data_IF_174731844728
#
_entry.id   IF_174731844728
#
_cell.length_a   1.000
_cell.length_b   1.000
_cell.length_c   1.000
_cell.angle_alpha   90.00
_cell.angle_beta   90.00
_cell.angle_gamma   90.00
#
_symmetry.space_group_name_H-M   'P 1'
#
loop_
_entity.id
_entity.type
_entity.pdbx_description
1 polymer ?
#
# COMPACT_ATOMS: atom_id res chain seq x y z
N UNK A 1 5.41 26.22 58.21
CA UNK A 1 4.87 24.58 58.69
C UNK A 1 3.14 25.01 59.19
N UNK A 2 2.68 24.66 57.73
CA UNK A 2 1.47 24.74 57.36
C UNK A 2 0.26 23.83 56.53
N UNK A 3 1.81 23.12 55.89
CA UNK A 3 1.08 21.71 54.89
C UNK A 3 0.62 20.45 55.59
N UNK A 4 0.92 20.31 56.50
CA UNK A 4 1.28 19.25 57.01
C UNK A 4 -0.41 18.71 58.12
N UNK A 5 -1.45 20.04 58.30
CA UNK A 5 -2.79 19.85 59.03
C UNK A 5 -3.41 19.88 57.82
N UNK A 6 -3.44 20.35 56.29
CA UNK A 6 -4.20 20.36 55.44
C UNK A 6 -4.71 18.89 55.02
N UNK A 7 -3.47 18.21 54.50
CA UNK A 7 -3.40 16.46 54.25
C UNK A 7 -4.09 15.60 55.09
N UNK A 8 -4.11 16.12 56.48
CA UNK A 8 -4.65 14.87 57.37
C UNK A 8 -6.54 15.36 57.54
N UNK A 9 -6.82 16.53 57.74
CA UNK A 9 -8.04 17.34 57.32
C UNK A 9 -8.94 16.28 55.83
N UNK A 10 -8.04 16.00 55.19
CA UNK A 10 -9.01 15.23 53.69
C UNK A 10 -8.75 14.25 53.83
N UNK A 11 -7.87 13.69 54.64
CA UNK A 11 -7.67 11.84 54.34
C UNK A 11 -9.08 11.64 55.55
N UNK A 12 -9.42 12.32 56.72
CA UNK A 12 -10.26 12.00 57.28
C UNK A 12 -11.88 12.22 57.10
N UNK A 13 -11.82 12.99 56.09
CA UNK A 13 -13.18 13.27 55.32
C UNK A 13 -13.98 12.26 54.36
N UNK A 14 -12.43 12.10 53.60
CA UNK A 14 -12.64 10.90 52.88
C UNK A 14 -13.03 9.46 52.79
N UNK A 15 -12.23 9.04 54.35
CA UNK A 15 -12.91 8.10 54.95
C UNK A 15 -13.91 7.82 55.72
N UNK A 16 -14.81 9.34 56.08
CA UNK A 16 -15.98 9.37 56.75
C UNK A 16 -17.29 8.98 55.42
N UNK A 17 -16.54 9.81 54.08
CA UNK A 17 -17.37 9.05 53.22
C UNK A 17 -17.57 8.52 52.49
N UNK A 18 -16.65 7.68 52.47
CA UNK A 18 -16.50 5.94 52.28
C UNK A 18 -17.92 5.19 53.34
N UNK A 19 -17.09 5.30 54.68
CA UNK A 19 -18.07 4.43 55.31
C UNK A 19 -19.67 4.78 55.78
N UNK A 20 -19.93 6.69 55.23
CA UNK A 20 -21.48 7.19 55.35
C UNK A 20 -21.98 6.19 54.00
N UNK A 21 -21.34 6.09 52.90
CA UNK A 21 -22.27 5.40 51.71
C UNK A 21 -22.66 4.15 51.62
N UNK A 22 -21.92 3.86 52.77
CA UNK A 22 -21.90 1.66 52.84
C UNK A 22 -23.44 1.89 54.18
N UNK A 23 -23.46 2.83 55.02
CA UNK A 23 -24.55 2.79 55.95
C UNK A 23 -25.71 2.58 55.23
N UNK A 24 -27.06 2.91 53.80
CA UNK A 24 -27.73 2.47 53.60
C UNK A 24 -28.18 1.39 53.29
N UNK A 25 -27.17 0.36 52.56
CA UNK A 25 -26.55 -0.89 51.92
C UNK A 25 -26.93 -1.58 53.13
N UNK A 26 -25.85 -1.26 54.37
CA UNK A 26 -26.36 -2.17 55.05
C UNK A 26 -27.67 -1.83 56.27
N UNK A 27 -28.02 -1.08 56.39
CA UNK A 27 -29.29 -0.44 56.93
C UNK A 27 -30.90 -1.30 56.13
N UNK A 28 -30.37 -1.44 54.75
CA UNK A 28 -31.22 -2.39 53.62
C UNK A 28 -31.50 -3.50 54.17
N UNK A 29 -30.05 -4.33 54.28
CA UNK A 29 -29.81 -5.55 54.57
C UNK A 29 -30.45 -5.92 56.39
N UNK A 30 -30.79 -5.32 57.22
CA UNK A 30 -31.32 -5.50 57.98
C UNK A 30 -32.57 -5.47 58.90
N UNK A 31 -33.32 -4.71 57.60
CA UNK A 31 -34.61 -4.98 57.36
C UNK A 31 -35.03 -5.91 56.86
N UNK A 32 -34.24 -6.75 56.09
CA UNK A 32 -35.21 -8.27 55.40
C UNK A 32 -35.43 -7.29 53.54
N UNK A 33 -35.12 -6.32 53.43
CA UNK A 33 -35.49 -5.75 51.86
C UNK A 33 -34.12 -6.68 50.79
N UNK A 34 -34.99 -7.71 50.41
CA UNK A 34 -34.53 -8.46 49.56
C UNK A 34 -33.86 -7.35 48.54
N UNK A 35 -32.78 -6.90 47.79
CA UNK A 35 -32.23 -5.97 47.16
C UNK A 35 -33.18 -6.81 45.29
N UNK A 36 -33.41 -6.66 44.36
CA UNK A 36 -34.39 -6.87 43.44
C UNK A 36 -33.00 -7.33 42.96
N UNK A 37 -32.86 -8.98 42.62
CA UNK A 37 -31.90 -9.37 41.81
C UNK A 37 -31.51 -8.65 40.63
N UNK A 38 -30.23 -8.39 40.38
CA UNK A 38 -29.58 -7.67 39.22
C UNK A 38 -30.11 -8.24 37.94
N UNK A 39 -30.80 -8.17 36.57
CA UNK A 39 -31.19 -8.69 35.85
C UNK A 39 -29.66 -9.30 35.07
N UNK A 40 -30.81 -10.69 35.25
CA UNK A 40 -29.92 -11.64 34.41
C UNK A 40 -29.01 -11.30 33.41
N UNK A 41 -27.40 -10.72 33.31
CA UNK A 41 -27.06 -10.34 32.14
C UNK A 41 -27.38 -11.56 30.75
N UNK A 42 -27.89 -11.01 29.47
CA UNK A 42 -28.44 -11.75 28.85
C UNK A 42 -26.94 -12.43 28.29
N UNK A 43 -26.90 -13.97 28.64
CA UNK A 43 -25.46 -14.56 27.91
C UNK A 43 -25.54 -14.08 26.23
N UNK A 44 -24.47 -13.64 26.02
CA UNK A 44 -24.21 -13.31 24.23
C UNK A 44 -24.04 -14.58 23.59
N UNK A 45 -25.01 -14.38 22.57
CA UNK A 45 -24.87 -15.63 21.72
C UNK A 45 -23.36 -16.22 21.68
N UNK A 46 -23.57 -17.56 21.11
CA UNK A 46 -22.14 -18.18 21.02
C UNK A 46 -22.52 -18.16 19.48
N UNK A 47 -21.58 -17.68 18.47
CA UNK A 47 -21.24 -17.35 17.13
C UNK A 47 -19.91 -18.52 16.23
N UNK A 48 -20.08 -19.30 15.45
CA UNK A 48 -19.50 -20.28 15.09
C UNK A 48 -19.54 -19.63 13.39
N UNK A 49 -17.76 -19.71 13.02
CA UNK A 49 -17.24 -19.91 11.32
C UNK A 49 -17.90 -20.98 10.27
N UNK A 50 -17.51 -21.69 9.68
CA UNK A 50 -18.19 -22.70 8.46
C UNK A 50 -17.36 -23.58 8.95
N UNK A 51 -16.36 -23.92 9.61
CA UNK A 51 -15.40 -25.05 10.55
C UNK A 51 -15.62 -25.40 11.74
N UNK A 52 -16.60 -24.38 12.42
CA UNK A 52 -17.53 -24.74 14.26
C UNK A 52 -16.72 -24.01 14.85
N UNK A 53 -15.58 -23.16 14.70
CA UNK A 53 -14.80 -22.38 15.17
C UNK A 53 -15.37 -21.33 15.80
N UNK A 54 -15.44 -20.87 17.06
CA UNK A 54 -16.33 -20.11 18.01
C UNK A 54 -15.31 -18.57 17.23
N UNK A 55 -16.23 -17.54 17.24
CA UNK A 55 -16.04 -16.44 16.37
C UNK A 55 -16.95 -15.16 17.35
N UNK A 56 -16.20 -13.80 17.69
CA UNK A 56 -17.42 -12.86 18.11
C UNK A 56 -17.93 -12.36 16.83
N UNK A 57 -19.12 -11.63 17.44
CA UNK A 57 -19.96 -11.06 16.72
C UNK A 57 -19.58 -10.21 15.19
N UNK A 58 -18.80 -9.41 15.51
CA UNK A 58 -17.90 -8.76 14.60
C UNK A 58 -17.86 -9.60 13.66
N UNK A 59 -16.69 -10.71 13.92
CA UNK A 59 -16.35 -11.62 12.92
C UNK A 59 -17.27 -12.59 11.79
N UNK A 60 -18.21 -12.64 12.49
CA UNK A 60 -19.78 -13.33 12.09
C UNK A 60 -20.40 -11.85 11.30
N UNK A 61 -20.77 -11.22 11.27
CA UNK A 61 -21.20 -9.97 10.82
C UNK A 61 -20.18 -9.73 9.49
N UNK A 62 -19.08 -9.30 9.58
CA UNK A 62 -18.20 -9.75 8.52
C UNK A 62 -18.32 -10.79 7.54
N UNK A 63 -17.80 -12.15 8.27
CA UNK A 63 -18.59 -13.10 7.65
C UNK A 63 -19.94 -13.41 6.80
N UNK A 64 -20.94 -13.51 7.61
CA UNK A 64 -22.06 -12.84 6.76
C UNK A 64 -22.17 -11.95 5.63
N UNK A 65 -21.90 -10.92 5.91
CA UNK A 65 -21.80 -9.64 4.27
C UNK A 65 -20.63 -10.12 2.65
N UNK A 66 -19.81 -10.89 3.30
CA UNK A 66 -19.06 -11.32 2.44
C UNK A 66 -19.11 -12.39 1.39
N UNK A 67 -20.21 -13.29 2.33
CA UNK A 67 -21.19 -14.38 2.26
C UNK A 67 -22.61 -14.22 1.26
N UNK A 68 -23.09 -13.07 1.45
CA UNK A 68 -24.24 -12.44 0.63
C UNK A 68 -23.67 -11.76 -0.58
N UNK A 69 -22.78 -11.44 -0.40
CA UNK A 69 -21.94 -10.79 -1.61
C UNK A 69 -21.59 -12.09 -2.66
N UNK A 70 -20.72 -12.82 -1.86
CA UNK A 70 -20.64 -14.04 -3.31
C UNK A 70 -21.64 -15.00 -3.60
N UNK A 71 -23.15 -15.35 -2.48
CA UNK A 71 -23.94 -15.58 -3.11
C UNK A 71 -24.75 -14.97 -3.83
N UNK A 72 -25.20 -14.07 -3.99
CA UNK A 72 -25.79 -13.00 -5.06
C UNK A 72 -25.71 -12.73 -6.01
N UNK A 73 -24.08 -12.28 -6.22
CA UNK A 73 -23.10 -12.35 -7.24
C UNK A 73 -22.84 -11.03 -7.12
N UNK A 74 -22.96 -10.05 -6.23
CA UNK A 74 -22.65 -8.58 -5.49
C UNK A 74 -21.40 -8.30 -6.72
N UNK A 75 -21.79 -7.00 -7.82
CA UNK A 75 -20.35 -6.40 -8.68
C UNK A 75 -20.11 -5.26 -8.11
N UNK A 76 -20.49 -4.43 -7.16
CA UNK A 76 -20.69 -2.81 -6.61
C UNK A 76 -20.69 -2.76 -5.72
N UNK A 77 -20.04 -1.15 -5.11
CA UNK A 77 -20.28 -1.13 -3.81
C UNK A 77 -21.71 -0.43 -3.89
N UNK A 78 -22.44 0.36 -4.26
CA UNK A 78 -23.30 0.69 -4.55
C UNK A 78 -24.75 -1.08 -4.10
N UNK A 79 -24.32 -1.82 -4.18
CA UNK A 79 -25.50 -2.73 -4.28
C UNK A 79 -25.22 -3.06 -2.91
N UNK A 80 -23.82 -3.78 -2.24
CA UNK A 80 -23.55 -3.48 -1.28
C UNK A 80 -24.12 -2.54 -0.22
N UNK A 81 -24.14 -0.97 -0.60
CA UNK A 81 -24.61 -0.21 0.46
C UNK A 81 -26.45 0.04 0.54
N UNK A 82 -26.89 -1.19 -0.50
CA UNK A 82 -28.57 -1.10 -0.52
C UNK A 82 -28.83 -2.31 0.10
N UNK A 83 -27.89 -3.06 0.50
CA UNK A 83 -28.71 -4.40 0.71
C UNK A 83 -27.91 -4.76 1.97
N UNK A 84 -27.05 -4.06 2.60
CA UNK A 84 -26.51 -4.44 3.83
C UNK A 84 -26.08 -3.12 5.06
N UNK A 85 -25.88 -3.43 6.09
CA UNK A 85 -25.28 -2.31 6.46
C UNK A 85 -24.29 -2.99 7.66
N UNK A 86 -23.25 -1.44 7.98
CA UNK A 86 -21.99 -2.03 9.32
C UNK A 86 -21.20 -2.28 8.41
N UNK A 87 -20.67 -3.75 9.21
CA UNK A 87 -19.42 -4.74 9.24
C UNK A 87 -19.81 -5.78 7.98
N UNK A 88 -20.94 -5.25 8.09
CA UNK A 88 -21.58 -6.82 6.78
C UNK A 88 -21.12 -5.93 5.29
N UNK A 89 -21.88 -4.57 5.73
CA UNK A 89 -21.60 -3.80 3.95
C UNK A 89 -20.14 -3.51 4.19
N UNK A 90 -19.52 -3.43 5.19
CA UNK A 90 -18.00 -3.28 4.86
C UNK A 90 -17.29 -4.87 4.23
N UNK A 91 -17.74 -5.74 4.77
CA UNK A 91 -17.28 -7.35 4.54
C UNK A 91 -17.44 -7.52 2.96
N UNK A 92 -19.05 -7.23 2.10
CA UNK A 92 -19.22 -6.96 1.01
C UNK A 92 -18.72 -5.91 0.50
N UNK A 93 -18.42 -4.77 0.54
CA UNK A 93 -17.22 -3.44 0.11
C UNK A 93 -15.96 -4.92 -0.50
N UNK A 94 -15.41 -5.13 1.01
CA UNK A 94 -13.81 -6.00 0.78
C UNK A 94 -14.10 -7.15 -0.69
N UNK A 95 -15.29 -7.64 -0.49
CA UNK A 95 -15.57 -8.80 -1.49
C UNK A 95 -15.30 -8.29 -3.40
N UNK A 96 -15.99 -6.84 -2.98
CA UNK A 96 -16.40 -6.45 -4.48
C UNK A 96 -14.71 -5.93 -4.67
N UNK A 97 -14.51 -5.22 -3.88
CA UNK A 97 -12.57 -4.58 -4.53
C UNK A 97 -11.49 -5.92 -4.80
N UNK A 98 -11.96 -7.56 -3.91
CA UNK A 98 -11.19 -7.93 -4.35
C UNK A 98 -11.66 -8.60 -5.63
N UNK A 99 -12.94 -8.29 -6.30
CA UNK A 99 -12.63 -9.14 -7.60
C UNK A 99 -12.44 -7.53 -8.54
N UNK A 100 -11.86 -6.76 -8.01
CA UNK A 100 -11.07 -5.44 -9.29
C UNK A 100 -9.77 -6.11 -9.47
N UNK A 101 -9.72 -6.11 -10.95
CA UNK A 101 -8.36 -5.75 -11.35
C UNK A 101 -7.19 -5.09 -11.39
N UNK A 102 -6.63 -4.70 -9.99
CA UNK A 102 -5.58 -4.14 -9.97
C UNK A 102 -4.42 -4.25 -10.31
N UNK A 103 -3.74 -3.73 -11.49
CA UNK A 103 -2.64 -3.93 -11.64
C UNK A 103 -1.37 -4.33 -10.42
N UNK A 104 -0.59 -5.20 -10.77
CA UNK A 104 0.76 -5.00 -9.86
C UNK A 104 1.34 -3.59 -9.58
N UNK A 105 1.22 -3.48 -8.34
CA UNK A 105 2.39 -1.88 -7.96
C UNK A 105 4.00 -2.47 -9.09
N UNK A 106 4.27 -0.98 -9.51
CA UNK A 106 5.72 -1.36 -10.29
C UNK A 106 6.51 0.05 -9.09
N UNK A 107 7.68 -0.80 -9.28
CA UNK A 107 8.81 -0.27 -8.90
C UNK A 107 9.40 0.87 -9.89
N UNK A 108 9.50 2.03 -9.36
CA UNK A 108 9.61 2.87 -10.57
C UNK A 108 11.28 2.96 -10.40
N UNK A 109 12.04 2.96 -9.71
CA UNK A 109 13.44 2.04 -9.12
C UNK A 109 13.98 0.99 -10.12
N UNK A 110 13.66 0.66 -10.96
CA UNK A 110 14.09 -0.07 -12.18
C UNK A 110 14.30 -0.17 -13.52
N UNK A 111 15.49 0.99 -13.22
CA UNK A 111 16.07 1.80 -14.28
C UNK A 111 16.35 1.08 -15.25
N UNK A 112 16.81 -0.30 -15.20
CA UNK A 112 17.40 -1.23 -16.35
C UNK A 112 15.93 -1.96 -17.02
N UNK A 113 15.32 -1.71 -16.57
CA UNK A 113 14.26 -2.34 -17.18
C UNK A 113 13.58 -2.30 -18.94
N UNK A 114 14.26 -1.14 -18.90
CA UNK A 114 14.18 -1.15 -20.80
C UNK A 114 12.87 0.43 -20.91
N UNK A 115 12.64 0.05 -19.92
CA UNK A 115 11.17 1.05 -19.80
C UNK A 115 11.21 2.04 -19.89
N UNK A 116 10.06 3.21 -20.90
CA UNK A 116 10.48 4.39 -20.98
C UNK A 116 9.71 5.58 -20.23
N UNK A 117 9.42 6.57 -19.50
CA UNK A 117 8.53 7.58 -19.19
C UNK A 117 7.23 7.71 -19.32
N UNK A 118 6.66 7.24 -20.82
CA UNK A 118 5.44 6.73 -21.31
C UNK A 118 4.81 5.91 -20.79
N UNK A 119 6.06 4.45 -20.65
CA UNK A 119 5.28 3.01 -20.31
C UNK A 119 5.22 3.38 -18.83
N UNK A 120 6.15 4.02 -17.68
CA UNK A 120 5.82 4.19 -16.10
C UNK A 120 5.01 4.62 -16.22
N UNK A 121 4.63 5.66 -16.59
CA UNK A 121 3.74 6.57 -16.14
C UNK A 121 2.56 5.86 -16.44
N UNK A 122 2.44 4.99 -18.01
CA UNK A 122 0.86 4.25 -17.99
C UNK A 122 0.56 3.42 -16.91
N UNK A 123 1.75 2.80 -16.14
CA UNK A 123 1.49 1.84 -15.28
C UNK A 123 1.21 2.23 -14.44
N UNK A 124 1.82 3.22 -13.55
CA UNK A 124 1.58 4.09 -12.68
C UNK A 124 0.01 4.41 -12.85
N UNK A 125 -0.51 5.36 -13.86
CA UNK A 125 -1.75 5.84 -13.92
C UNK A 125 -2.82 4.44 -14.06
N UNK A 126 -2.67 3.82 -14.27
CA UNK A 126 -3.07 1.98 -14.27
C UNK A 126 -3.31 1.48 -12.91
N UNK A 127 -2.51 1.21 -12.01
CA UNK A 127 -2.30 1.17 -10.65
C UNK A 127 -3.55 1.74 -10.07
N UNK A 128 -2.97 3.09 -9.77
CA UNK A 128 -3.25 4.29 -8.78
C UNK A 128 -4.94 4.75 -9.16
N UNK A 129 -5.41 4.67 -10.24
CA UNK A 129 -6.64 5.14 -11.00
C UNK A 129 -7.36 4.17 -10.65
N UNK A 130 -7.15 2.58 -10.78
CA UNK A 130 -8.26 1.35 -9.94
C UNK A 130 -8.18 1.67 -8.48
N UNK A 131 -7.26 1.79 -7.78
CA UNK A 131 -7.22 1.54 -6.37
C UNK A 131 -8.25 3.11 -5.69
N UNK A 132 -7.76 4.50 -6.78
CA UNK A 132 -8.77 5.76 -6.24
C UNK A 132 -10.19 5.46 -6.34
N UNK A 133 -10.42 4.66 -7.77
CA UNK A 133 -11.64 4.86 -8.00
C UNK A 133 -12.57 3.82 -7.23
N UNK A 134 -11.92 2.34 -6.82
CA UNK A 134 -12.45 2.04 -6.13
C UNK A 134 -13.05 2.81 -4.71
N UNK A 135 -11.60 2.71 -4.30
CA UNK A 135 -11.87 4.26 -2.83
C UNK A 135 -13.42 5.07 -2.95
N UNK A 136 -13.46 5.75 -4.41
CA UNK A 136 -14.41 7.03 -4.55
C UNK A 136 -15.58 6.16 -4.82
N UNK A 137 -15.72 4.64 -5.07
CA UNK A 137 -16.94 3.77 -5.31
C UNK A 137 -17.55 3.20 -3.75
N UNK A 138 -16.54 3.43 -2.86
CA UNK A 138 -16.95 2.81 -1.25
C UNK A 138 -17.63 4.89 -0.82
N UNK A 139 -17.00 5.86 -0.90
CA UNK A 139 -17.52 6.85 -0.58
C UNK A 139 -16.55 7.18 -0.02
N UNK A 140 -15.15 7.15 0.01
CA UNK A 140 -14.33 7.32 0.62
C UNK A 140 -13.11 8.74 -0.19
N UNK A 141 -13.85 9.79 -0.50
CA UNK A 141 -13.28 10.73 -0.97
C UNK A 141 -11.91 11.09 -0.60
N UNK A 142 -12.45 11.55 1.08
CA UNK A 142 -10.86 11.66 2.29
C UNK A 142 -9.56 10.57 1.56
N UNK A 143 -9.80 9.53 1.48
CA UNK A 143 -8.92 8.31 1.20
C UNK A 143 -8.52 8.61 -0.04
N UNK A 144 -9.65 8.66 -1.06
CA UNK A 144 -8.91 8.78 -2.52
C UNK A 144 -8.09 9.93 -2.91
N UNK A 145 -8.57 11.43 -2.26
CA UNK A 145 -7.40 12.44 -2.53
C UNK A 145 -6.19 12.33 -1.53
N UNK A 146 -5.65 11.59 -0.43
CA UNK A 146 -4.80 11.42 0.25
C UNK A 146 -4.08 10.11 -0.49
N UNK A 147 -4.55 9.11 -0.99
CA UNK A 147 -4.07 8.47 -1.84
C UNK A 147 -3.06 8.88 -3.62
N UNK A 148 -4.41 9.93 -3.62
CA UNK A 148 -3.87 10.42 -5.25
C UNK A 148 -2.94 11.64 -4.82
N UNK A 149 -2.48 12.46 -3.71
CA UNK A 149 -1.71 13.20 -3.13
C UNK A 149 -0.43 12.65 -2.58
N UNK A 150 -0.47 11.39 -1.85
CA UNK A 150 0.79 11.05 -0.99
C UNK A 150 1.24 9.54 -2.20
N UNK A 151 0.59 9.39 -3.59
CA UNK A 151 1.26 7.82 -3.64
C UNK A 151 1.35 8.43 -5.48
N UNK A 152 0.23 8.97 -6.10
CA UNK A 152 -0.34 8.85 -6.99
C UNK A 152 0.85 10.02 -7.78
N UNK A 153 0.46 11.25 -7.34
CA UNK A 153 1.20 12.17 -8.01
C UNK A 153 2.81 12.38 -8.04
N UNK A 154 3.36 11.92 -6.42
CA UNK A 154 4.75 11.45 -6.20
C UNK A 154 5.04 10.76 -7.50
N UNK A 155 4.61 9.51 -7.80
CA UNK A 155 4.97 8.42 -8.43
C UNK A 155 4.85 8.75 -9.39
N UNK A 156 4.20 9.80 -10.15
CA UNK A 156 3.84 9.74 -11.51
C UNK A 156 4.94 10.91 -11.53
N UNK A 157 5.20 11.89 -10.70
CA UNK A 157 6.37 13.10 -11.08
C UNK A 157 7.90 12.32 -11.51
N UNK A 158 7.79 11.22 -10.40
CA UNK A 158 8.84 10.41 -10.79
C UNK A 158 9.32 9.51 -12.13
N UNK A 159 7.97 9.49 -12.83
CA UNK A 159 8.03 8.88 -14.63
C UNK A 159 8.16 10.10 -15.24
N UNK A 160 8.55 11.40 -14.91
CA UNK A 160 8.87 12.24 -15.72
C UNK A 160 10.13 12.32 -15.84
N UNK A 161 11.15 12.15 -15.00
CA UNK A 161 12.25 11.98 -14.81
C UNK A 161 13.13 10.27 -15.30
N UNK A 162 12.19 9.63 -15.93
CA UNK A 162 12.90 7.73 -16.25
C UNK A 162 13.83 8.22 -17.32
N UNK A 163 13.13 8.63 -18.25
CA UNK A 163 13.99 8.70 -19.40
C UNK A 163 15.45 9.38 -19.64
N UNK A 164 15.68 10.41 -18.25
CA UNK A 164 16.99 11.21 -17.99
C UNK A 164 17.47 10.60 -16.89
N UNK A 165 17.14 9.69 -15.79
CA UNK A 165 17.94 8.89 -15.07
C UNK A 165 18.51 7.68 -16.18
N UNK A 166 17.74 7.04 -16.80
CA UNK A 166 17.96 6.08 -17.73
C UNK A 166 19.00 5.93 -18.79
N UNK A 167 19.28 7.98 -19.52
CA UNK A 167 20.25 8.30 -20.65
C UNK A 167 21.73 7.69 -19.96
N UNK A 168 21.62 7.75 -18.86
CA UNK A 168 23.09 7.94 -18.07
C UNK A 168 23.62 6.33 -17.85
N UNK A 169 22.72 5.42 -17.97
CA UNK A 169 22.84 4.39 -17.54
C UNK A 169 23.16 3.35 -19.01
N UNK A 170 21.83 3.84 -19.44
CA UNK A 170 22.01 3.34 -21.41
C UNK A 170 22.77 3.92 -22.20
N UNK A 171 23.05 4.56 -21.98
CA UNK A 171 24.02 5.73 -23.24
C UNK A 171 25.47 6.11 -22.69
N UNK A 172 24.87 6.99 -21.77
CA UNK A 172 26.62 7.61 -21.26
C UNK A 172 27.79 6.81 -20.97
N UNK A 173 26.94 5.79 -19.81
CA UNK A 173 28.21 4.82 -19.53
C UNK A 173 28.72 3.94 -20.62
N UNK A 174 27.41 3.17 -21.50
CA UNK A 174 28.15 2.74 -22.48
C UNK A 174 28.58 3.18 -23.34
N UNK A 175 28.47 4.45 -24.29
CA UNK A 175 29.52 5.39 -24.67
C UNK A 175 30.90 5.74 -24.15
N UNK A 176 30.73 5.91 -23.43
CA UNK A 176 31.80 5.99 -22.74
C UNK A 176 33.10 4.46 -22.72
N UNK A 177 32.32 3.57 -22.21
CA UNK A 177 33.13 2.35 -22.67
C UNK A 177 33.73 2.04 -23.83
N UNK A 178 32.91 2.61 -25.24
CA UNK A 178 32.69 2.12 -26.46
C UNK A 178 33.83 3.12 -26.75
N UNK A 179 34.08 4.30 -26.53
CA UNK A 179 35.17 5.77 -27.15
C UNK A 179 36.22 5.13 -26.24
N UNK A 180 36.44 4.25 -24.72
CA UNK A 180 38.03 3.58 -24.45
C UNK A 180 38.62 2.61 -25.54
N UNK A 181 37.28 2.21 -25.57
CA UNK A 181 38.30 0.85 -26.35
C UNK A 181 38.41 1.28 -28.11
N UNK A 182 37.69 2.45 -28.89
CA UNK A 182 37.78 2.50 -30.07
C UNK A 182 39.18 3.65 -30.20
N UNK A 183 38.98 4.33 -28.72
CA UNK A 183 40.39 4.87 -28.45
C UNK A 183 42.06 3.74 -28.58
N UNK A 184 41.48 2.88 -27.97
CA UNK A 184 42.63 1.86 -27.45
C UNK A 184 42.96 1.12 -29.08
N UNK A 185 42.08 0.49 -30.13
CA UNK A 185 42.08 0.43 -31.50
C UNK A 185 42.64 1.10 -32.48
N UNK A 186 42.94 2.85 -32.32
CA UNK A 186 42.99 3.74 -32.86
C UNK A 186 44.77 4.05 -32.59
N UNK A 187 44.82 3.41 -31.49
CA UNK A 187 46.32 3.72 -31.44
C UNK A 187 47.19 2.32 -31.73
N UNK A 188 46.38 1.27 -32.38
CA UNK A 188 47.07 -0.20 -32.80
C UNK A 188 46.95 -0.60 -32.16
N UNK A 189 46.12 -0.80 -30.72
CA UNK A 189 45.72 -2.14 -30.25
C UNK A 189 44.56 -3.36 -30.73
N UNK A 190 44.42 -3.84 -29.83
CA UNK A 190 43.39 -4.99 -30.53
C UNK A 190 42.19 -5.34 -29.30
N UNK A 191 41.16 -5.58 -30.20
CA UNK A 191 40.20 -5.81 -29.52
C UNK A 191 40.05 -7.36 -28.99
N UNK A 192 39.42 -6.91 -27.39
CA UNK A 192 39.56 -8.22 -26.50
C UNK A 192 37.85 -9.15 -26.55
N UNK A 193 38.10 -10.39 -26.12
CA UNK A 193 36.90 -11.17 -26.31
C UNK A 193 35.85 -10.23 -25.08
N UNK A 194 36.43 -9.58 -23.96
CA UNK A 194 35.29 -8.95 -23.45
C UNK A 194 35.12 -7.95 -23.87
N UNK A 195 36.00 -6.89 -24.52
CA UNK A 195 35.33 -5.76 -25.89
C UNK A 195 34.09 -6.34 -26.28
N UNK A 196 34.20 -7.44 -27.42
CA UNK A 196 33.22 -8.12 -28.04
C UNK A 196 31.59 -8.00 -26.99
N UNK A 197 32.29 -9.34 -26.19
CA UNK A 197 31.16 -9.46 -25.30
C UNK A 197 30.51 -7.92 -24.67
N UNK A 198 31.14 -6.89 -23.83
CA UNK A 198 30.82 -5.80 -23.56
C UNK A 198 29.49 -5.30 -24.38
N UNK A 199 30.49 -4.99 -25.73
CA UNK A 199 29.33 -4.00 -26.84
C UNK A 199 28.24 -4.87 -27.43
N UNK A 200 28.31 -6.29 -27.16
CA UNK A 200 26.43 -7.21 -27.56
C UNK A 200 25.74 -6.99 -26.35
N UNK A 201 26.51 -6.67 -25.23
CA UNK A 201 25.30 -6.60 -24.17
C UNK A 201 24.97 -5.62 -24.21
N UNK A 202 25.77 -4.23 -24.46
CA UNK A 202 25.13 -2.99 -24.34
C UNK A 202 23.92 -2.61 -25.53
N UNK A 203 24.51 -3.07 -26.82
CA UNK A 203 23.73 -3.33 -27.85
C UNK A 203 21.98 -3.23 -27.86
N UNK A 204 21.55 -3.78 -27.43
CA UNK A 204 20.11 -3.80 -27.26
C UNK A 204 19.42 -3.00 -26.33
N UNK A 205 20.42 -2.64 -25.39
CA UNK A 205 19.23 -1.38 -24.47
C UNK A 205 19.57 0.20 -24.86
N UNK A 206 21.15 0.08 -25.89
CA UNK A 206 20.83 1.22 -26.76
C UNK A 206 19.80 1.52 -27.55
N UNK A 207 19.83 0.45 -28.53
CA UNK A 207 19.04 0.39 -29.81
C UNK A 207 17.58 0.47 -29.18
N UNK A 208 16.86 -0.14 -27.98
CA UNK A 208 15.73 0.40 -27.72
C UNK A 208 15.54 1.54 -27.30
N UNK A 209 16.41 2.20 -26.76
CA UNK A 209 16.09 3.78 -26.40
C UNK A 209 15.70 4.56 -26.99
N UNK A 210 14.61 5.55 -26.93
CA UNK A 210 13.97 6.44 -27.84
C UNK A 210 14.83 7.66 -28.72
N UNK A 211 14.80 7.42 -30.21
CA UNK A 211 15.71 8.36 -30.45
C UNK A 211 16.49 9.80 -30.03
N UNK A 212 17.67 9.81 -29.94
CA UNK A 212 17.85 11.11 -28.82
C UNK A 212 19.56 11.09 -29.84
N UNK A 213 20.60 12.08 -30.19
CA UNK A 213 21.71 12.55 -31.21
C UNK A 213 22.65 11.23 -30.41
N UNK A 214 22.59 11.16 -28.89
CA UNK A 214 24.11 10.32 -27.91
C UNK A 214 23.96 8.73 -28.85
N UNK A 215 22.39 8.03 -28.85
CA UNK A 215 22.17 6.93 -29.36
C UNK A 215 22.27 7.12 -30.14
N UNK A 216 21.75 7.83 -31.57
CA UNK A 216 22.82 7.59 -32.93
C UNK A 216 24.12 7.21 -32.95
N UNK A 217 24.88 8.34 -32.21
CA UNK A 217 26.47 8.47 -31.94
C UNK A 217 26.54 7.20 -31.23
N UNK A 218 26.26 6.48 -30.74
CA UNK A 218 26.73 4.77 -29.95
C UNK A 218 26.62 4.38 -31.53
N UNK A 219 24.91 4.02 -31.60
CA UNK A 219 25.13 2.72 -33.04
C UNK A 219 26.01 2.94 -33.79
N UNK A 220 26.41 4.14 -34.69
CA UNK A 220 27.73 4.47 -35.23
C UNK A 220 28.74 3.74 -35.18
N UNK A 221 29.15 4.01 -33.96
CA UNK A 221 30.80 4.35 -33.37
C UNK A 221 30.63 2.28 -32.98
N UNK A 222 29.59 1.70 -32.64
CA UNK A 222 29.33 0.16 -32.54
C UNK A 222 29.47 -0.14 -33.72
N UNK A 223 28.94 0.29 -34.80
CA UNK A 223 29.32 -0.59 -35.71
C UNK A 223 30.49 -0.47 -36.32
N UNK A 224 31.15 0.37 -36.49
CA UNK A 224 32.31 1.35 -36.65
C UNK A 224 33.44 -0.20 -35.51
N UNK A 225 33.31 -0.10 -34.54
CA UNK A 225 33.92 -1.46 -33.96
C UNK A 225 33.54 -2.65 -33.97
N UNK A 226 32.53 -3.29 -34.49
CA UNK A 226 32.34 -4.47 -34.95
C UNK A 226 32.91 -4.64 -37.03
N UNK A 227 33.15 -3.45 -37.25
CA UNK A 227 33.73 -3.65 -38.53
C UNK A 227 35.33 -4.11 -37.95
N UNK A 228 35.45 -3.34 -37.11
CA UNK A 228 37.13 -3.42 -36.72
C UNK A 228 37.56 -4.69 -36.19
N UNK A 229 36.51 -5.35 -35.35
CA UNK A 229 36.93 -6.38 -34.30
C UNK A 229 35.94 -7.54 -34.52
N UNK A 230 35.86 -8.45 -36.17
CA UNK A 230 35.01 -9.21 -36.33
C UNK A 230 34.87 -10.51 -35.45
#
# INVERSE_FOLDING_TARGET
>A
MTVGRILRAVLIGVAAFWLLSLLPAILLRMNGIELPQAPAVPEEPVYHDRTGKTINRAEYDAMLGREYAAAHGIRTHAECKAQLQHLQQLACDRYVSSQKSIPPHIKQTDWASGKTTEQCRREVDAYWSALVEDLREMGDDHAAGVWTRKHWAPESAECQNYDNVRISKVIHEPQARLSAILKRLDSGGTATDEDRAMVRRDLPGVAAFPDNPYRTAYLRDADRFLQLAP
#
